data_IF_756416235704
#
_entry.id   IF_756416235704
#
_cell.length_a   1.000
_cell.length_b   1.000
_cell.length_c   1.000
_cell.angle_alpha   90.00
_cell.angle_beta   90.00
_cell.angle_gamma   90.00
#
_symmetry.space_group_name_H-M   'P 1'
#
loop_
_entity.id
_entity.type
_entity.pdbx_description
1 polymer ?
#
# COMPACT_ATOMS: atom_id res chain seq x y z
N UNK A 1 -86.09 59.90 -3.55
CA UNK A 1 -87.29 59.22 -4.63
C UNK A 1 -86.13 57.68 -4.94
N UNK A 2 -87.23 56.30 -4.11
CA UNK A 2 -87.38 55.62 -4.84
C UNK A 2 -87.76 55.24 -5.98
N UNK A 3 -87.66 54.30 -7.21
CA UNK A 3 -87.37 52.88 -7.14
C UNK A 3 -86.24 52.47 -8.12
N UNK A 4 -85.66 50.83 -8.10
CA UNK A 4 -86.05 49.97 -8.67
C UNK A 4 -85.98 49.54 -9.99
N UNK A 5 -84.92 48.70 -10.42
CA UNK A 5 -85.49 47.30 -10.67
C UNK A 5 -84.03 46.57 -10.91
N UNK A 6 -84.16 45.85 -10.21
CA UNK A 6 -83.47 44.17 -10.12
C UNK A 6 -83.53 43.57 -11.26
N UNK A 7 -82.79 43.30 -12.27
CA UNK A 7 -82.57 41.69 -12.92
C UNK A 7 -81.09 41.08 -13.56
N UNK A 8 -80.68 40.24 -12.65
CA UNK A 8 -80.63 39.01 -13.70
C UNK A 8 -78.82 38.49 -13.75
N UNK A 9 -79.04 37.27 -12.97
CA UNK A 9 -77.63 36.57 -12.21
C UNK A 9 -76.50 36.51 -13.91
N UNK A 10 -75.37 36.03 -14.14
CA UNK A 10 -74.32 35.38 -14.93
C UNK A 10 -73.55 35.48 -14.30
N UNK A 11 -73.50 33.90 -14.06
CA UNK A 11 -71.87 33.47 -13.15
C UNK A 11 -70.73 33.68 -14.23
N UNK A 12 -69.08 34.64 -13.45
CA UNK A 12 -68.26 34.41 -14.56
C UNK A 12 -67.52 34.64 -13.68
N UNK A 13 -66.57 32.72 -13.71
CA UNK A 13 -65.18 32.42 -12.90
C UNK A 13 -64.29 33.59 -13.10
N UNK A 14 -63.47 34.29 -12.69
CA UNK A 14 -62.50 35.36 -12.49
C UNK A 14 -61.17 34.48 -12.10
N UNK A 15 -60.33 33.55 -12.90
CA UNK A 15 -58.84 33.64 -12.38
C UNK A 15 -58.05 34.17 -12.37
N UNK A 16 -57.63 34.95 -10.79
CA UNK A 16 -56.93 35.69 -10.76
C UNK A 16 -55.79 35.06 -10.34
N UNK A 17 -54.63 34.98 -11.20
CA UNK A 17 -52.94 34.63 -11.01
C UNK A 17 -52.13 35.33 -10.24
N UNK A 18 -52.01 35.09 -8.86
CA UNK A 18 -51.28 35.08 -7.56
C UNK A 18 -49.54 34.80 -8.04
N UNK A 19 -48.62 35.50 -8.62
CA UNK A 19 -47.70 34.96 -8.30
C UNK A 19 -46.78 34.91 -7.09
N UNK A 20 -46.75 33.36 -7.02
CA UNK A 20 -46.19 32.67 -6.35
C UNK A 20 -44.50 32.48 -6.30
N UNK A 21 -43.84 33.66 -5.24
CA UNK A 21 -41.71 33.68 -5.14
C UNK A 21 -41.25 31.71 -5.35
N UNK A 22 -40.77 31.85 -6.37
CA UNK A 22 -39.79 30.91 -6.94
C UNK A 22 -38.54 30.86 -5.35
N UNK A 23 -39.19 30.26 -4.38
CA UNK A 23 -37.96 29.40 -3.33
C UNK A 23 -36.86 28.75 -4.39
N UNK A 24 -35.85 29.06 -4.33
CA UNK A 24 -34.73 28.56 -5.22
C UNK A 24 -33.95 27.74 -3.54
N UNK A 25 -34.15 26.30 -3.39
CA UNK A 25 -33.94 25.44 -3.30
C UNK A 25 -32.39 25.40 -3.66
N UNK A 26 -31.41 25.69 -2.97
CA UNK A 26 -30.05 25.68 -3.06
C UNK A 26 -30.24 24.12 -2.56
N UNK A 27 -29.95 22.87 -3.30
CA UNK A 27 -29.41 21.91 -3.24
C UNK A 27 -28.19 21.96 -2.95
N UNK A 28 -27.78 22.40 -1.69
CA UNK A 28 -26.08 21.93 -0.84
C UNK A 28 -26.29 20.19 -1.62
N UNK A 29 -25.48 20.57 -2.65
CA UNK A 29 -24.58 19.43 -3.11
C UNK A 29 -23.68 19.52 -1.96
N UNK A 30 -23.53 19.27 -0.96
CA UNK A 30 -22.73 18.51 -0.15
C UNK A 30 -21.59 17.40 -0.71
N UNK A 31 -20.90 17.64 -1.16
CA UNK A 31 -19.74 16.77 -1.76
C UNK A 31 -19.38 15.87 -0.54
N UNK A 32 -19.60 15.06 -0.42
CA UNK A 32 -19.59 14.00 1.14
C UNK A 32 -17.92 13.86 0.93
N UNK A 33 -16.97 14.30 1.76
CA UNK A 33 -15.54 14.57 1.61
C UNK A 33 -15.43 12.51 1.91
N UNK A 34 -15.03 12.32 0.64
CA UNK A 34 -15.00 11.10 0.88
C UNK A 34 -13.87 10.38 2.01
N UNK A 35 -14.09 9.13 3.04
CA UNK A 35 -13.86 9.03 4.13
C UNK A 35 -12.75 8.22 3.48
N UNK A 36 -11.37 8.69 4.25
CA UNK A 36 -9.79 8.86 3.97
C UNK A 36 -9.11 8.06 5.24
N UNK A 37 -8.17 7.58 4.89
CA UNK A 37 -6.86 6.71 6.07
C UNK A 37 -5.82 7.36 5.37
N UNK A 38 -5.45 8.40 6.26
CA UNK A 38 -3.68 9.03 5.32
C UNK A 38 -2.81 8.49 6.47
N UNK A 39 -1.98 7.62 6.08
CA UNK A 39 -1.10 7.46 7.15
C UNK A 39 0.76 7.62 6.60
N UNK A 40 1.06 8.48 7.90
CA UNK A 40 2.53 8.68 7.92
C UNK A 40 3.64 7.26 8.24
N UNK A 41 4.50 6.70 6.99
CA UNK A 41 5.18 6.07 7.28
C UNK A 41 6.49 6.24 7.28
N UNK A 42 7.18 5.82 8.02
CA UNK A 42 8.50 6.18 8.78
C UNK A 42 9.50 4.79 8.22
N UNK A 43 10.50 5.07 7.74
CA UNK A 43 11.41 3.27 7.48
C UNK A 43 12.50 3.80 7.93
N UNK A 44 13.00 2.89 8.66
CA UNK A 44 14.22 2.92 9.49
C UNK A 44 14.96 1.16 8.63
N UNK A 45 15.88 1.77 7.32
CA UNK A 45 16.80 0.38 7.17
C UNK A 45 17.69 -0.08 7.74
N UNK A 46 18.48 -1.22 7.38
CA UNK A 46 19.63 -1.97 8.28
C UNK A 46 20.60 -2.25 7.09
N UNK A 47 21.79 -2.50 7.89
CA UNK A 47 23.26 -2.88 7.17
C UNK A 47 22.88 -3.53 5.96
N UNK A 48 22.11 -4.63 6.30
CA UNK A 48 21.94 -5.78 5.20
C UNK A 48 21.30 -5.02 3.96
N UNK A 49 20.33 -4.31 3.80
CA UNK A 49 19.62 -3.20 2.80
C UNK A 49 20.56 -3.00 2.78
N UNK A 50 21.60 -1.80 2.62
CA UNK A 50 22.53 -1.01 2.07
C UNK A 50 23.37 -1.61 1.72
N UNK A 51 23.69 -2.91 1.76
CA UNK A 51 24.77 -3.62 1.33
C UNK A 51 24.41 -4.08 -0.37
N UNK A 52 22.84 -4.53 0.03
CA UNK A 52 22.11 -5.08 -1.23
C UNK A 52 21.32 -4.27 -2.14
N UNK A 53 21.27 -3.10 -1.70
CA UNK A 53 20.77 -1.74 -2.37
C UNK A 53 21.60 -1.52 -4.13
N UNK A 54 20.76 -1.79 -5.21
CA UNK A 54 21.62 -1.69 -6.41
C UNK A 54 21.88 0.35 -6.53
N UNK A 55 21.33 1.09 -6.38
CA UNK A 55 20.66 2.22 -6.65
C UNK A 55 21.63 3.38 -6.31
N UNK A 56 22.88 3.03 -5.59
CA UNK A 56 23.65 3.58 -4.65
C UNK A 56 24.39 5.04 -5.41
N UNK A 57 23.61 5.61 -6.72
CA UNK A 57 24.48 6.68 -7.56
C UNK A 57 23.06 7.78 -7.18
N UNK A 58 23.58 8.93 -6.62
CA UNK A 58 23.11 10.14 -6.52
C UNK A 58 22.39 10.61 -5.15
N UNK A 59 21.84 11.89 -5.44
CA UNK A 59 21.50 12.85 -3.80
C UNK A 59 20.60 11.96 -2.49
N UNK A 60 20.32 11.24 -2.08
CA UNK A 60 19.18 10.43 -1.02
C UNK A 60 18.79 9.51 -1.96
N UNK A 61 19.18 8.56 -2.39
CA UNK A 61 18.93 7.58 -3.15
C UNK A 61 17.46 6.71 -2.44
N UNK A 62 17.77 6.60 -0.95
CA UNK A 62 16.75 6.01 -0.24
C UNK A 62 15.23 6.52 -0.10
N UNK A 63 15.22 7.72 -0.16
CA UNK A 63 13.86 8.97 0.28
C UNK A 63 13.27 8.41 -1.14
N UNK A 64 13.43 8.26 -2.65
CA UNK A 64 13.13 8.32 -3.68
C UNK A 64 12.76 6.80 -3.52
N UNK A 65 13.69 5.64 -3.49
CA UNK A 65 12.86 4.21 -3.34
C UNK A 65 12.09 4.30 -2.37
N UNK A 66 12.15 4.34 -0.93
CA UNK A 66 10.96 3.83 -0.54
C UNK A 66 9.67 4.86 -0.43
N UNK A 67 9.77 6.38 -1.30
CA UNK A 67 8.76 6.84 -1.49
C UNK A 67 7.74 6.42 -2.66
N UNK A 68 8.65 5.35 -3.74
CA UNK A 68 8.55 4.66 -4.61
C UNK A 68 7.38 3.16 -3.98
N UNK A 69 8.55 2.77 -3.14
CA UNK A 69 8.24 1.69 -2.26
C UNK A 69 6.34 2.09 -1.85
N UNK A 70 6.31 3.03 -0.86
CA UNK A 70 5.32 2.95 -0.50
C UNK A 70 4.08 3.68 -1.21
N UNK A 71 4.23 3.95 -2.41
CA UNK A 71 2.84 4.79 -3.81
C UNK A 71 2.78 2.67 -4.42
N UNK A 72 3.47 2.29 -4.28
CA UNK A 72 3.40 0.60 -5.02
C UNK A 72 2.46 -0.17 -4.00
N UNK A 73 2.84 0.06 -2.63
CA UNK A 73 1.86 -0.32 -1.70
C UNK A 73 0.44 0.17 -1.24
N UNK A 74 0.67 1.42 -1.16
CA UNK A 74 -1.06 2.07 -1.43
C UNK A 74 -1.61 1.81 -2.60
N UNK A 75 -0.99 1.22 -4.20
CA UNK A 75 -1.92 0.68 -4.60
C UNK A 75 -2.48 -0.74 -4.44
N UNK A 76 -1.81 -1.42 -3.66
CA UNK A 76 -2.91 -2.39 -3.34
C UNK A 76 -4.52 -2.20 -2.61
N UNK A 77 -4.41 -1.05 -2.31
CA UNK A 77 -5.75 -0.80 -2.11
C UNK A 77 -7.08 0.02 -2.55
N UNK A 78 -6.47 0.46 -4.16
CA UNK A 78 -7.47 0.44 -5.30
C UNK A 78 -8.94 0.04 -5.32
N UNK A 79 -9.03 -0.95 -4.67
CA UNK A 79 -10.16 -1.34 -4.45
C UNK A 79 -11.53 -1.33 -3.07
N UNK A 80 -11.00 -0.24 -2.46
CA UNK A 80 -11.15 0.17 -0.63
C UNK A 80 -11.42 1.87 -1.27
N UNK A 81 -13.13 2.18 -2.09
CA UNK A 81 -12.98 3.79 -2.45
C UNK A 81 -13.48 4.39 -0.90
N UNK A 82 -13.94 3.53 0.40
CA UNK A 82 -14.76 3.42 1.41
C UNK A 82 -14.18 2.81 2.68
N UNK A 83 -13.40 3.17 3.54
CA UNK A 83 -12.44 4.56 3.37
C UNK A 83 -11.65 4.34 2.13
N UNK A 84 -10.54 5.35 1.42
CA UNK A 84 -9.55 5.84 0.78
C UNK A 84 -8.32 5.65 1.76
N UNK A 85 -7.59 4.85 1.34
CA UNK A 85 -6.23 4.41 1.55
C UNK A 85 -4.75 5.10 1.11
N UNK A 86 -4.29 5.78 2.10
CA UNK A 86 -3.63 7.00 0.99
C UNK A 86 -2.01 6.74 2.17
N UNK A 87 -0.89 6.39 1.70
CA UNK A 87 0.44 6.47 2.45
C UNK A 87 1.11 7.60 1.82
N UNK A 88 1.97 8.14 3.37
CA UNK A 88 2.91 9.11 2.89
C UNK A 88 4.27 8.80 3.58
N UNK A 89 5.61 8.68 2.87
CA UNK A 89 6.66 8.45 3.01
C UNK A 89 7.08 9.68 3.95
N UNK A 90 7.25 9.54 5.49
CA UNK A 90 7.38 10.60 6.06
C UNK A 90 8.73 11.14 6.45
N UNK A 91 9.64 10.04 6.57
CA UNK A 91 10.85 9.91 6.45
C UNK A 91 12.00 8.69 6.39
N UNK A 92 13.18 8.68 6.73
CA UNK A 92 13.81 7.52 6.58
C UNK A 92 15.10 7.56 7.72
N UNK A 93 15.49 6.71 8.00
CA UNK A 93 16.99 6.70 8.69
C UNK A 93 17.87 5.22 8.26
N UNK A 94 18.67 4.98 8.80
CA UNK A 94 19.65 3.80 9.10
C UNK A 94 19.48 3.83 10.64
N UNK A 95 18.97 2.26 10.68
CA UNK A 95 19.10 1.62 11.90
C UNK A 95 20.70 1.46 12.97
N UNK A 96 20.61 2.38 13.98
CA UNK A 96 21.53 2.61 14.78
C UNK A 96 21.87 1.26 15.91
N UNK A 97 20.80 1.38 16.71
CA UNK A 97 21.12 0.21 17.50
C UNK A 97 20.96 -1.48 16.47
N UNK A 98 22.00 -1.92 16.20
CA UNK A 98 22.31 -3.23 15.37
C UNK A 98 21.58 -4.44 16.42
N UNK A 99 21.55 -4.52 17.82
CA UNK A 99 21.21 -5.18 18.60
C UNK A 99 19.89 -5.76 18.89
N UNK A 100 18.95 -4.82 17.96
CA UNK A 100 17.28 -5.19 17.86
C UNK A 100 17.36 -5.71 16.82
N UNK A 101 18.37 -6.24 15.66
CA UNK A 101 18.17 -7.25 15.23
C UNK A 101 18.56 -9.05 15.00
N UNK A 102 17.49 -9.58 15.82
CA UNK A 102 17.56 -10.62 16.23
C UNK A 102 17.93 -11.66 14.72
N UNK A 103 19.07 -12.53 14.93
CA UNK A 103 18.75 -13.85 13.84
C UNK A 103 18.57 -14.95 14.22
N UNK A 104 17.79 -16.25 13.01
CA UNK A 104 17.69 -17.66 13.70
C UNK A 104 18.14 -17.94 12.26
N UNK A 105 18.58 -19.85 12.42
CA UNK A 105 19.48 -20.57 11.61
C UNK A 105 18.04 -21.77 11.47
N UNK A 106 18.11 -21.30 10.44
CA UNK A 106 16.84 -22.55 9.40
C UNK A 106 17.65 -22.98 8.25
N UNK A 107 17.56 -24.37 7.79
CA UNK A 107 18.01 -24.77 6.65
C UNK A 107 19.30 -24.55 6.13
N UNK A 108 20.00 -24.00 7.24
CA UNK A 108 21.57 -24.08 6.99
C UNK A 108 21.91 -22.34 6.71
N UNK A 109 20.58 -21.57 6.52
CA UNK A 109 20.59 -20.32 6.02
C UNK A 109 20.03 -19.13 7.06
N UNK A 110 20.64 -18.38 7.51
CA UNK A 110 20.38 -16.84 8.54
C UNK A 110 19.62 -16.15 7.93
N UNK A 111 18.40 -16.32 8.68
CA UNK A 111 16.96 -15.11 8.58
C UNK A 111 16.97 -14.40 9.68
N UNK A 112 16.72 -13.59 9.48
CA UNK A 112 15.95 -12.33 11.02
C UNK A 112 14.82 -13.17 11.49
N UNK A 113 14.68 -13.34 12.60
CA UNK A 113 13.81 -13.57 13.38
C UNK A 113 12.88 -12.59 13.76
N UNK A 114 11.75 -13.02 13.24
CA UNK A 114 10.86 -11.80 13.00
C UNK A 114 10.15 -11.39 13.78
N UNK A 115 9.85 -12.38 15.16
CA UNK A 115 9.05 -11.94 16.06
C UNK A 115 9.72 -11.87 17.27
N UNK A 116 11.26 -12.09 17.39
CA UNK A 116 12.15 -11.43 18.32
C UNK A 116 12.90 -10.01 18.10
N UNK A 117 12.68 -9.95 16.53
CA UNK A 117 13.17 -8.55 15.94
C UNK A 117 12.39 -7.47 16.26
N UNK A 118 10.99 -7.85 16.43
CA UNK A 118 9.76 -6.99 15.89
C UNK A 118 9.42 -6.67 17.40
N UNK A 119 9.42 -7.27 18.76
CA UNK A 119 9.23 -7.28 19.94
C UNK A 119 10.67 -6.13 20.61
N UNK A 120 11.54 -6.50 20.16
CA UNK A 120 13.00 -5.23 20.44
C UNK A 120 12.35 -4.22 19.89
N UNK A 121 11.94 -4.31 18.60
CA UNK A 121 11.88 -3.09 17.50
C UNK A 121 10.87 -1.87 17.95
N UNK A 122 10.04 -2.82 18.35
CA UNK A 122 8.43 -2.03 19.31
C UNK A 122 8.99 -1.55 20.43
N UNK A 123 9.74 -2.13 21.28
CA UNK A 123 10.32 -1.23 22.47
C UNK A 123 11.18 -0.09 21.85
N UNK A 124 11.56 0.23 21.51
CA UNK A 124 12.22 1.48 21.12
C UNK A 124 11.50 2.18 20.20
N UNK A 125 11.09 2.16 19.10
CA UNK A 125 10.42 2.68 18.16
C UNK A 125 8.73 3.22 18.59
N UNK A 126 8.11 2.32 18.89
CA UNK A 126 6.96 2.54 19.58
C UNK A 126 6.40 4.29 20.20
N UNK A 127 7.80 4.60 20.94
CA UNK A 127 7.98 5.69 22.02
C UNK A 127 8.55 6.79 21.16
N UNK A 128 9.48 6.52 20.43
CA UNK A 128 10.16 7.30 19.66
C UNK A 128 9.83 8.61 19.45
N UNK A 129 10.05 9.83 20.27
CA UNK A 129 9.71 11.43 19.74
C UNK A 129 10.59 11.93 19.19
N UNK A 130 11.84 11.69 18.61
CA UNK A 130 12.62 12.06 18.01
C UNK A 130 12.25 12.12 16.12
N UNK A 131 11.12 10.49 16.14
CA UNK A 131 10.40 11.04 15.11
C UNK A 131 10.18 11.98 14.49
N UNK A 132 9.75 12.05 13.18
CA UNK A 132 8.77 13.53 13.13
C UNK A 132 7.38 13.63 13.03
N UNK A 133 7.09 14.39 13.28
CA UNK A 133 5.57 14.50 13.45
C UNK A 133 4.53 13.78 12.29
N UNK A 134 3.60 13.69 12.52
CA UNK A 134 2.40 12.88 11.98
C UNK A 134 2.81 11.67 11.46
N UNK A 135 4.01 10.95 12.27
CA UNK A 135 4.79 9.67 11.84
C UNK A 135 2.98 8.83 12.64
N UNK A 136 2.98 7.82 11.73
CA UNK A 136 1.81 6.50 12.57
C UNK A 136 2.18 5.33 12.83
N UNK A 137 3.06 4.81 11.80
CA UNK A 137 4.10 3.65 11.06
C UNK A 137 5.33 3.12 11.22
N UNK A 138 6.20 2.57 12.26
CA UNK A 138 7.80 2.69 11.38
C UNK A 138 7.85 0.92 11.38
N UNK A 139 8.10 1.14 10.06
CA UNK A 139 8.49 -0.04 9.37
C UNK A 139 10.31 0.05 9.48
N UNK A 140 10.97 -1.73 10.17
CA UNK A 140 12.21 -1.67 9.85
C UNK A 140 12.22 -2.64 8.36
N UNK A 141 13.06 -2.08 7.50
CA UNK A 141 13.10 -2.63 6.27
C UNK A 141 14.55 -3.20 6.63
N UNK A 142 14.40 -4.37 5.87
CA UNK A 142 15.90 -5.30 6.33
C UNK A 142 16.00 -6.10 4.95
N UNK A 143 17.19 -6.29 4.56
CA UNK A 143 17.96 -6.89 3.72
C UNK A 143 18.17 -8.25 3.49
N UNK A 144 17.78 -8.63 4.93
CA UNK A 144 18.12 -10.44 5.02
C UNK A 144 16.20 -11.22 5.19
N UNK A 145 16.22 -11.96 4.94
CA UNK A 145 14.80 -12.44 4.56
C UNK A 145 14.36 -12.79 5.97
N UNK A 146 13.18 -12.75 6.55
CA UNK A 146 12.78 -12.66 7.74
C UNK A 146 12.15 -13.95 7.96
N UNK A 147 12.09 -14.89 9.15
CA UNK A 147 11.72 -16.21 9.33
C UNK A 147 10.32 -15.56 10.12
N UNK A 148 9.26 -15.67 9.63
CA UNK A 148 7.79 -15.63 10.43
C UNK A 148 7.40 -17.07 10.84
N UNK A 149 6.62 -16.95 11.58
CA UNK A 149 5.89 -18.49 12.07
C UNK A 149 4.32 -17.78 12.02
N UNK A 150 3.49 -18.95 12.06
CA UNK A 150 2.42 -19.48 11.81
C UNK A 150 1.85 -20.25 13.68
N UNK A 151 0.93 -18.81 14.56
CA UNK A 151 0.62 -19.75 15.42
C UNK A 151 -0.51 -21.08 15.33
N UNK A 152 -0.19 -22.24 15.88
CA UNK A 152 -1.14 -23.23 15.47
C UNK A 152 -2.75 -22.97 15.74
N UNK A 153 -2.99 -21.91 17.33
CA UNK A 153 -4.16 -22.19 17.32
C UNK A 153 -4.87 -21.43 16.80
N UNK A 154 -4.15 -19.44 16.96
CA UNK A 154 -5.05 -18.46 16.26
C UNK A 154 -4.76 -17.96 14.93
N UNK A 155 -3.97 -18.83 14.19
CA UNK A 155 -3.54 -18.72 12.92
C UNK A 155 -2.73 -17.69 13.00
N UNK A 156 -2.14 -16.71 13.45
CA UNK A 156 -1.60 -15.21 13.70
C UNK A 156 -0.27 -15.40 13.15
N UNK A 157 0.55 -15.06 12.13
CA UNK A 157 1.60 -14.72 11.99
C UNK A 157 2.60 -13.83 12.71
N UNK A 158 3.41 -14.49 13.32
CA UNK A 158 4.10 -13.80 14.57
C UNK A 158 5.73 -13.42 13.70
N UNK A 159 6.23 -11.71 13.91
CA UNK A 159 7.05 -11.41 12.90
C UNK A 159 6.72 -10.36 12.03
N UNK A 160 5.27 -10.09 11.75
CA UNK A 160 5.06 -9.17 11.39
C UNK A 160 4.22 -7.85 12.66
N UNK A 161 3.42 -7.05 11.86
CA UNK A 161 2.92 -6.09 13.04
C UNK A 161 1.55 -6.72 13.14
N UNK A 162 1.45 -6.26 14.55
CA UNK A 162 -0.18 -6.68 15.20
C UNK A 162 -1.34 -6.07 14.22
N UNK A 163 -1.85 -6.89 14.05
CA UNK A 163 -3.53 -6.22 13.60
C UNK A 163 -4.34 -5.79 14.28
N UNK A 164 -4.69 -4.48 13.81
CA UNK A 164 -6.06 -3.83 14.46
C UNK A 164 -4.72 -2.85 15.40
N UNK A 165 -4.07 -2.39 14.96
CA UNK A 165 -3.18 -1.73 16.10
C UNK A 165 -2.73 -0.21 15.49
N UNK A 166 -2.95 0.15 14.86
CA UNK A 166 -2.79 1.14 13.88
C UNK A 166 -3.53 2.62 15.14
N UNK A 167 -2.77 3.52 15.51
CA UNK A 167 -3.60 4.34 16.11
C UNK A 167 -3.80 3.45 17.66
N UNK A 168 -3.64 2.43 18.24
CA UNK A 168 -3.72 2.18 19.11
C UNK A 168 -2.80 1.28 19.81
N UNK A 169 -1.76 1.34 18.96
CA UNK A 169 -0.09 0.94 19.92
C UNK A 169 -0.03 1.23 21.36
N UNK A 170 0.23 0.04 21.88
CA UNK A 170 0.06 0.24 23.35
C UNK A 170 -1.11 0.87 24.07
N UNK A 171 -2.26 0.67 23.65
CA UNK A 171 -3.39 1.59 24.12
C UNK A 171 -3.28 3.37 24.41
N UNK A 172 -2.22 4.10 23.16
CA UNK A 172 -2.12 5.31 23.77
C UNK A 172 -2.15 6.05 22.68
N UNK A 173 -2.58 7.46 22.18
CA UNK A 173 -2.71 8.30 20.36
C UNK A 173 -1.27 8.37 20.23
N UNK A 174 0.10 8.35 21.19
CA UNK A 174 0.96 8.89 21.49
C UNK A 174 2.04 7.78 20.08
N UNK A 175 1.51 6.37 20.62
CA UNK A 175 2.35 5.00 20.24
C UNK A 175 2.48 4.83 18.85
N UNK A 176 3.55 4.53 17.80
CA UNK A 176 3.66 3.95 16.51
C UNK A 176 3.54 2.77 16.86
N UNK A 177 2.85 1.95 15.29
CA UNK A 177 2.33 1.00 15.44
C UNK A 177 4.27 0.63 14.84
N UNK A 178 4.68 -0.89 14.66
CA UNK A 178 6.07 -1.25 14.11
C UNK A 178 5.46 -2.46 13.12
N UNK A 179 6.07 -2.63 12.24
CA UNK A 179 6.65 -3.67 11.81
C UNK A 179 7.69 -4.20 10.93
N UNK A 180 7.77 -5.13 10.30
CA UNK A 180 8.98 -5.23 9.63
C UNK A 180 9.30 -5.99 8.02
N UNK A 181 9.67 -5.11 7.17
CA UNK A 181 9.27 -5.45 6.21
C UNK A 181 11.16 -6.45 5.64
N UNK A 182 11.33 -7.31 4.70
CA UNK A 182 11.67 -7.84 3.64
C UNK A 182 12.27 -6.95 2.50
N UNK A 183 12.90 -6.05 2.10
CA UNK A 183 13.24 -6.20 0.66
C UNK A 183 14.88 -5.66 0.24
N UNK A 184 15.23 -6.41 -0.53
CA UNK A 184 16.43 -6.79 -1.03
C UNK A 184 17.40 -5.76 -1.78
N UNK A 185 16.56 -4.75 -1.81
CA UNK A 185 17.05 -2.95 -2.52
C UNK A 185 17.29 -3.39 -3.98
N UNK A 186 16.62 -4.43 -5.03
CA UNK A 186 16.91 -4.57 -5.87
C UNK A 186 15.47 -4.41 -6.86
N UNK A 187 14.67 -4.98 -6.48
CA UNK A 187 13.39 -4.98 -7.21
C UNK A 187 11.94 -4.75 -6.75
N UNK A 188 11.89 -3.95 -5.90
CA UNK A 188 11.01 -3.54 -4.43
C UNK A 188 9.97 -5.15 -4.36
N UNK A 189 10.66 -6.11 -4.06
CA UNK A 189 9.65 -6.96 -3.36
C UNK A 189 9.16 -7.02 -2.14
N UNK A 190 10.14 -6.08 -1.57
CA UNK A 190 9.26 -5.29 0.29
C UNK A 190 7.68 -4.91 -0.48
N UNK A 191 7.39 -4.38 -1.23
CA UNK A 191 5.75 -3.75 -1.82
C UNK A 191 5.20 -4.59 -1.10
N UNK A 192 4.49 -5.86 -1.20
CA UNK A 192 3.67 -6.33 -0.67
C UNK A 192 3.57 -7.12 0.87
N UNK A 193 4.61 -6.76 1.08
CA UNK A 193 5.04 -7.42 2.33
C UNK A 193 4.39 -6.03 3.45
N UNK A 194 4.93 -4.82 2.53
CA UNK A 194 4.34 -3.55 3.46
C UNK A 194 2.71 -3.15 3.14
N UNK A 195 2.37 -4.03 1.77
CA UNK A 195 0.57 -3.65 1.79
C UNK A 195 0.32 -4.38 2.70
N UNK A 196 0.58 -5.92 2.78
CA UNK A 196 0.17 -6.66 3.69
C UNK A 196 0.00 -6.36 5.06
N UNK A 197 1.05 -5.48 5.73
CA UNK A 197 1.27 -5.13 7.29
C UNK A 197 0.81 -4.13 7.29
N UNK A 198 0.16 -2.57 6.28
CA UNK A 198 -0.75 -2.04 6.54
C UNK A 198 -1.89 -2.67 6.31
N UNK A 199 -2.39 -3.25 5.82
CA UNK A 199 -3.99 -3.78 5.65
C UNK A 199 -3.93 -4.36 6.82
N UNK A 200 -2.88 -5.15 7.73
CA UNK A 200 -3.08 -5.96 8.75
C UNK A 200 -3.39 -4.88 9.97
N UNK A 201 -2.50 -3.54 10.09
CA UNK A 201 -2.51 -2.64 10.79
C UNK A 201 -3.97 -2.27 11.14
N UNK A 202 -4.40 -2.21 9.40
CA UNK A 202 -6.05 -1.23 9.63
C UNK A 202 -6.93 -2.39 9.62
N UNK A 203 -6.77 -3.45 9.77
CA UNK A 203 -7.78 -4.63 10.67
C UNK A 203 -8.47 -5.47 9.49
N UNK A 204 -7.09 -5.42 8.80
CA UNK A 204 -7.80 -6.75 7.25
C UNK A 204 -8.11 -7.83 7.89
N UNK A 205 -8.83 -8.73 7.84
CA UNK A 205 -8.86 -10.53 7.98
C UNK A 205 -8.00 -11.17 7.47
N UNK A 206 -7.10 -11.96 7.87
CA UNK A 206 -6.33 -13.05 6.86
C UNK A 206 -7.35 -14.33 6.19
N UNK A 207 -6.98 -14.30 5.19
CA UNK A 207 -7.80 -15.26 4.19
C UNK A 207 -7.28 -16.73 4.82
N UNK A 208 -8.31 -17.81 5.41
CA UNK A 208 -8.25 -18.49 5.49
C UNK A 208 -7.88 -19.85 4.99
N UNK A 209 -7.05 -20.86 5.22
CA UNK A 209 -6.74 -22.29 4.46
C UNK A 209 -7.99 -23.07 4.33
N UNK A 210 -8.65 -23.04 5.42
CA UNK A 210 -10.33 -23.67 5.83
C UNK A 210 -11.62 -22.82 5.55
N UNK A 211 -11.31 -21.91 5.19
CA UNK A 211 -12.40 -20.58 4.97
C UNK A 211 -13.13 -21.01 3.36
N UNK A 212 -14.43 -20.82 3.87
CA UNK A 212 -15.53 -21.13 2.59
C UNK A 212 -15.66 -20.46 1.70
N UNK A 213 -15.32 -18.95 2.22
CA UNK A 213 -16.13 -17.46 1.90
C UNK A 213 -14.56 -16.89 0.90
N UNK A 214 -13.21 -16.57 1.58
CA UNK A 214 -12.27 -16.54 1.22
C UNK A 214 -11.01 -17.35 1.21
N UNK A 215 -10.91 -18.18 0.55
CA UNK A 215 -9.85 -19.13 0.74
C UNK A 215 -8.54 -18.97 0.57
N UNK A 216 -7.34 -18.94 1.70
CA UNK A 216 -6.03 -18.55 0.99
C UNK A 216 -5.56 -18.94 0.01
N UNK A 217 -6.10 -19.87 -1.19
CA UNK A 217 -5.75 -20.92 -2.14
C UNK A 217 -5.52 -19.57 -3.81
N UNK A 218 -7.04 -18.41 -2.99
CA UNK A 218 -7.83 -17.13 -4.10
C UNK A 218 -5.83 -16.95 -4.16
N UNK A 219 -5.29 -16.20 -3.30
CA UNK A 219 -3.91 -15.48 -3.39
C UNK A 219 -4.04 -14.45 -3.21
N UNK A 220 -5.10 -13.69 -2.66
CA UNK A 220 -5.03 -12.27 -2.55
C UNK A 220 -3.95 -11.64 -1.47
N UNK A 221 -3.98 -10.95 -1.44
CA UNK A 221 -3.03 -9.97 -0.55
C UNK A 221 -3.16 -10.90 0.97
N UNK A 222 -3.69 -10.87 1.91
CA UNK A 222 -3.58 -11.47 3.18
C UNK A 222 -3.82 -12.87 2.96
N UNK A 223 -3.90 -14.19 1.67
CA UNK A 223 -3.50 -15.25 1.87
C UNK A 223 -2.30 -15.58 2.31
N UNK A 224 -1.46 -15.16 1.96
CA UNK A 224 0.31 -15.18 2.58
C UNK A 224 0.67 -14.28 3.41
N UNK A 225 1.66 -14.66 3.87
CA UNK A 225 3.06 -13.92 5.57
C UNK A 225 3.71 -12.94 4.13
N UNK A 226 3.94 -13.21 2.77
CA UNK A 226 4.74 -12.66 1.93
C UNK A 226 4.09 -12.14 1.35
N UNK A 227 2.46 -11.34 1.48
CA UNK A 227 1.31 -10.85 0.81
C UNK A 227 1.62 -11.99 -0.16
N UNK A 228 -0.18 -12.55 -0.90
CA UNK A 228 -0.62 -13.02 -1.86
C UNK A 228 -0.20 -13.14 -3.22
N UNK A 229 0.02 -13.24 -4.21
CA UNK A 229 0.08 -13.37 -5.60
C UNK A 229 -1.13 -12.02 -6.16
N UNK A 230 -2.19 -11.84 -5.86
CA UNK A 230 -2.86 -11.42 -6.40
C UNK A 230 -2.22 -9.95 -5.14
N UNK A 231 -2.39 -8.34 -6.14
CA UNK A 231 -2.62 -7.24 -5.65
C UNK A 231 -3.83 -6.83 -5.06
N UNK A 232 -4.46 -7.14 -4.37
CA UNK A 232 -5.79 -6.61 -4.32
C UNK A 232 -6.44 -7.66 -2.56
N UNK A 233 -7.21 -6.90 -2.34
CA UNK A 233 -7.44 -7.34 -0.92
C UNK A 233 -8.95 -8.40 -1.39
N UNK A 234 -8.66 -9.51 -0.67
CA UNK A 234 -10.18 -10.05 -0.36
C UNK A 234 -11.43 -9.44 -0.28
N UNK A 235 -12.58 -10.05 -0.68
CA UNK A 235 -13.59 -9.51 -0.29
C UNK A 235 -13.94 -9.30 1.27
N UNK A 236 -13.59 -10.32 2.04
CA UNK A 236 -13.26 -10.60 3.50
C UNK A 236 -12.68 -9.72 4.10
N UNK A 237 -11.22 -9.45 3.39
CA UNK A 237 -10.26 -8.71 3.99
C UNK A 237 -10.69 -7.22 4.29
N UNK A 238 -11.34 -6.52 3.15
CA UNK A 238 -12.10 -5.23 2.97
C UNK A 238 -13.22 -5.11 3.54
N UNK A 239 -13.75 -6.16 4.08
CA UNK A 239 -14.73 -5.89 5.39
C UNK A 239 -14.48 -5.76 6.07
N UNK A 240 -13.17 -6.83 6.48
CA UNK A 240 -12.85 -6.58 8.20
C UNK A 240 -12.19 -4.97 8.23
N UNK A 241 -10.91 -4.38 7.31
CA UNK A 241 -10.73 -3.60 7.67
C UNK A 241 -11.43 -2.18 7.67
N UNK A 242 -12.94 -2.29 6.51
CA UNK A 242 -14.22 -1.23 6.89
C UNK A 242 -14.57 -1.14 8.03
N UNK A 243 -14.93 -2.29 8.74
CA UNK A 243 -15.56 -2.56 9.99
C UNK A 243 -14.80 -1.86 10.76
N UNK A 244 -13.75 -2.17 10.85
CA UNK A 244 -12.68 -1.43 11.57
C UNK A 244 -12.63 -0.02 11.43
N UNK A 245 -12.46 0.55 10.37
CA UNK A 245 -12.75 1.58 10.27
C UNK A 245 -13.99 2.49 10.28
N UNK A 246 -14.81 2.09 10.31
CA UNK A 246 -16.18 2.89 10.97
C UNK A 246 -16.27 2.72 12.32
N UNK A 247 -15.83 1.97 12.79
CA UNK A 247 -15.89 1.17 14.25
C UNK A 247 -15.07 2.39 15.07
N UNK A 248 -14.44 2.95 14.44
CA UNK A 248 -12.81 3.85 15.51
C UNK A 248 -12.95 4.86 14.62
N UNK A 249 -13.45 5.56 12.99
CA UNK A 249 -13.39 6.94 12.65
C UNK A 249 -13.87 8.38 13.07
N UNK A 250 -14.55 7.97 14.48
CA UNK A 250 -15.20 9.11 15.06
C UNK A 250 -14.79 9.04 16.65
N UNK A 251 -13.19 8.61 16.78
CA UNK A 251 -13.08 8.77 18.12
C UNK A 251 -11.68 10.08 17.89
N UNK A 252 -11.86 10.82 19.08
CA UNK A 252 -11.37 12.06 18.88
C UNK A 252 -9.71 11.47 18.85
N UNK A 253 -9.06 10.55 19.26
CA UNK A 253 -7.99 10.62 18.91
C UNK A 253 -7.25 9.81 18.23
N UNK A 254 -7.78 9.58 16.83
CA UNK A 254 -7.64 8.48 15.90
C UNK A 254 -6.27 9.39 15.14
N UNK A 255 -5.79 8.66 14.62
CA UNK A 255 -4.01 9.33 14.07
C UNK A 255 -4.04 9.44 12.59
N UNK A 256 -5.04 8.48 11.63
CA UNK A 256 -5.03 8.86 10.59
C UNK A 256 -5.84 9.57 9.62
N UNK A 257 -6.30 11.14 10.56
CA UNK A 257 -6.86 11.68 10.26
C UNK A 257 -5.90 13.56 9.73
N UNK A 258 -4.63 13.16 10.20
CA UNK A 258 -4.16 14.01 10.26
C UNK A 258 -3.14 14.30 8.72
N UNK A 259 -2.42 15.17 8.63
CA UNK A 259 -1.84 15.09 7.67
C UNK A 259 -0.42 14.83 7.04
N UNK A 260 0.07 13.94 7.29
CA UNK A 260 1.41 13.57 7.36
C UNK A 260 2.39 14.48 6.32
N UNK A 261 3.27 15.01 7.03
CA UNK A 261 4.80 15.91 6.06
C UNK A 261 5.46 14.45 5.15
N UNK A 262 5.04 14.57 4.20
CA UNK A 262 5.70 13.68 3.12
C UNK A 262 7.02 14.25 2.95
N UNK A 263 8.34 12.79 3.27
CA UNK A 263 9.26 13.10 2.91
C UNK A 263 9.83 14.18 1.29
N UNK A 264 9.14 13.76 0.62
CA UNK A 264 9.00 14.27 -1.11
C UNK A 264 7.53 14.64 -1.27
N UNK A 265 7.17 15.90 -0.98
CA UNK A 265 5.89 16.49 -1.48
C UNK A 265 4.99 15.81 -2.73
N UNK A 266 4.22 15.72 -2.87
CA UNK A 266 3.87 15.52 -4.47
C UNK A 266 4.08 14.31 -5.15
N UNK A 267 5.28 13.77 -4.97
CA UNK A 267 5.78 12.21 -5.36
C UNK A 267 4.82 11.24 -5.45
N UNK A 268 4.58 11.21 -6.75
CA UNK A 268 3.18 10.04 -7.34
C UNK A 268 4.24 8.64 -7.67
N UNK A 269 5.41 8.83 -8.02
CA UNK A 269 5.89 7.94 -8.72
C UNK A 269 6.11 6.41 -8.40
N UNK A 270 6.11 5.42 -9.13
CA UNK A 270 5.69 3.99 -8.99
C UNK A 270 7.21 3.56 -9.34
N UNK A 271 7.51 2.68 -9.08
CA UNK A 271 9.03 1.24 -8.75
C UNK A 271 9.58 1.75 -10.63
N UNK A 272 8.65 1.48 -11.93
CA UNK A 272 8.61 1.86 -13.56
C UNK A 272 9.23 3.18 -13.64
N UNK A 273 9.04 4.33 -12.60
CA UNK A 273 9.83 5.50 -12.99
C UNK A 273 11.27 5.50 -12.23
N UNK A 274 10.55 4.84 -11.02
CA UNK A 274 12.24 5.25 -10.35
C UNK A 274 13.46 4.19 -11.29
N UNK A 275 12.87 2.65 -11.96
CA UNK A 275 13.81 2.05 -12.70
C UNK A 275 14.41 3.18 -13.86
N UNK A 276 13.39 4.07 -14.44
CA UNK A 276 13.63 4.95 -15.72
C UNK A 276 14.54 5.89 -15.45
N UNK A 277 14.48 6.30 -14.21
CA UNK A 277 15.06 7.47 -13.60
C UNK A 277 16.32 6.87 -13.30
N UNK A 278 16.87 5.44 -12.97
CA UNK A 278 18.09 5.61 -12.45
C UNK A 278 18.85 4.51 -13.95
N UNK A 279 18.30 4.99 -14.94
CA UNK A 279 18.55 3.98 -16.16
C UNK A 279 18.84 2.72 -15.88
N UNK A 280 18.25 1.64 -14.99
CA UNK A 280 18.44 0.66 -14.78
C UNK A 280 17.25 -0.30 -15.21
N UNK A 281 17.98 -1.56 -15.60
CA UNK A 281 17.04 -2.62 -16.71
C UNK A 281 16.41 -3.44 -15.23
N UNK A 282 15.41 -3.28 -15.14
CA UNK A 282 15.00 -4.28 -14.46
C UNK A 282 15.25 -6.21 -14.57
N UNK A 283 16.11 -6.48 -15.59
CA UNK A 283 16.71 -7.97 -15.91
C UNK A 283 18.02 -7.67 -15.12
N UNK A 284 18.66 -6.66 -14.94
CA UNK A 284 19.83 -6.94 -14.40
C UNK A 284 19.62 -7.23 -12.73
N UNK A 285 18.62 -6.82 -12.00
CA UNK A 285 18.50 -7.22 -10.79
C UNK A 285 18.21 -8.48 -10.18
N UNK A 286 18.23 -9.52 -11.41
CA UNK A 286 18.21 -10.74 -11.57
C UNK A 286 19.35 -11.57 -12.08
N UNK A 287 20.64 -10.67 -11.96
CA UNK A 287 21.95 -10.83 -12.79
C UNK A 287 22.73 -11.75 -11.52
N UNK A 288 23.60 -12.71 -11.72
CA UNK A 288 24.34 -13.53 -11.16
C UNK A 288 25.61 -13.16 -11.40
N UNK A 289 27.01 -13.49 -10.48
CA UNK A 289 28.02 -13.20 -10.24
C UNK A 289 28.44 -13.48 -11.75
N UNK A 290 28.38 -14.80 -12.31
CA UNK A 290 28.34 -15.70 -13.33
C UNK A 290 27.35 -15.60 -14.83
N UNK A 291 26.88 -14.33 -14.68
CA UNK A 291 25.92 -14.16 -15.66
C UNK A 291 25.07 -12.50 -15.83
N UNK A 292 25.54 -11.92 -16.39
CA UNK A 292 24.47 -10.80 -16.33
C UNK A 292 23.56 -11.06 -17.29
N UNK A 293 21.88 -10.61 -17.02
CA UNK A 293 20.71 -10.34 -17.48
C UNK A 293 20.64 -9.15 -18.02
N UNK A 294 19.57 -8.92 -19.17
CA UNK A 294 19.35 -7.42 -19.70
C UNK A 294 17.53 -8.17 -20.57
N UNK A 295 17.07 -7.20 -20.45
CA UNK A 295 15.85 -7.03 -21.13
C UNK A 295 15.53 -7.49 -22.71
N UNK A 296 15.07 -8.63 -23.13
CA UNK A 296 15.53 -9.36 -24.64
C UNK A 296 14.89 -8.03 -25.16
N UNK A 297 15.60 -7.76 -26.45
CA UNK A 297 15.42 -7.03 -27.95
C UNK A 297 14.43 -7.94 -28.56
N UNK A 298 15.58 -8.06 -29.22
CA UNK A 298 14.80 -9.25 -30.26
C UNK A 298 13.62 -10.46 -30.54
N UNK A 299 13.55 -10.77 -29.61
CA UNK A 299 12.92 -12.12 -29.33
C UNK A 299 11.23 -12.47 -29.91
N UNK A 300 11.06 -12.53 -30.78
CA UNK A 300 9.14 -12.57 -31.37
C UNK A 300 8.20 -12.69 -30.06
N UNK A 301 8.87 -13.44 -29.00
CA UNK A 301 8.14 -13.39 -28.18
C UNK A 301 8.33 -12.49 -26.97
N UNK A 302 9.49 -11.90 -26.62
CA UNK A 302 9.49 -10.11 -25.81
C UNK A 302 8.17 -9.13 -26.38
N UNK A 303 7.58 -9.96 -27.78
CA UNK A 303 6.23 -8.71 -28.20
C UNK A 303 5.32 -9.17 -27.72
N UNK A 304 5.46 -10.49 -27.10
CA UNK A 304 4.22 -10.53 -26.03
C UNK A 304 4.25 -9.93 -24.86
N UNK A 305 4.19 -8.41 -24.41
CA UNK A 305 4.21 -7.53 -23.39
C UNK A 305 2.67 -7.61 -23.00
N UNK A 306 1.71 -9.15 -22.98
CA UNK A 306 0.91 -8.95 -23.04
C UNK A 306 0.04 -9.03 -21.50
N UNK A 307 1.33 -9.14 -20.35
CA UNK A 307 0.82 -9.62 -19.40
C UNK A 307 1.36 -9.41 -17.93
N UNK A 308 2.03 -8.20 -17.79
CA UNK A 308 3.27 -7.44 -16.70
C UNK A 308 4.33 -8.30 -16.62
N UNK A 309 4.88 -8.96 -17.59
CA UNK A 309 6.00 -9.63 -17.39
C UNK A 309 7.28 -9.31 -18.62
N UNK A 310 8.02 -9.11 -17.90
CA UNK A 310 9.48 -8.64 -19.11
C UNK A 310 10.13 -10.04 -19.06
N UNK A 311 10.76 -10.35 -20.38
CA UNK A 311 11.43 -11.26 -20.81
C UNK A 311 12.87 -11.01 -20.81
N UNK A 312 13.60 -11.84 -19.55
CA UNK A 312 15.10 -11.94 -19.24
C UNK A 312 16.15 -12.35 -20.51
N UNK A 313 17.31 -12.08 -20.64
CA UNK A 313 18.35 -13.03 -21.39
C UNK A 313 19.71 -12.76 -21.50
N UNK A 314 20.40 -13.39 -21.55
CA UNK A 314 21.68 -13.12 -21.63
C UNK A 314 22.67 -12.76 -22.88
N UNK A 315 24.03 -12.27 -23.18
CA UNK A 315 24.75 -12.65 -24.69
C UNK A 315 25.49 -13.58 -24.71
N UNK A 316 25.23 -14.33 -25.21
CA UNK A 316 26.36 -15.34 -26.02
C UNK A 316 26.58 -15.86 -26.98
N UNK A 317 27.82 -15.87 -27.41
CA UNK A 317 28.56 -16.09 -28.96
C UNK A 317 27.61 -15.23 -29.94
N UNK A 318 27.69 -13.74 -29.40
CA UNK A 318 26.90 -12.73 -29.72
C UNK A 318 25.69 -12.50 -30.82
N UNK A 319 24.60 -13.76 -29.58
CA UNK A 319 23.58 -14.20 -29.78
C UNK A 319 22.61 -14.03 -28.49
N UNK A 320 21.46 -12.96 -28.73
CA UNK A 320 20.70 -13.10 -27.13
C UNK A 320 20.03 -14.67 -27.14
N UNK A 321 19.93 -14.95 -25.80
CA UNK A 321 19.55 -16.25 -25.63
C UNK A 321 18.56 -15.90 -24.26
N UNK A 322 17.64 -16.42 -24.30
CA UNK A 322 16.18 -16.40 -23.52
C UNK A 322 16.78 -17.08 -22.07
N UNK A 323 16.16 -16.12 -21.16
CA UNK A 323 16.76 -17.34 -19.74
C UNK A 323 15.47 -17.48 -19.19
N UNK A 324 14.96 -16.35 -19.10
CA UNK A 324 13.59 -16.34 -17.53
C UNK A 324 12.78 -14.73 -17.74
N UNK A 325 11.20 -15.41 -17.11
CA UNK A 325 10.49 -13.70 -17.36
C UNK A 325 10.28 -13.21 -15.47
N UNK A 326 10.18 -11.98 -15.62
CA UNK A 326 10.15 -11.42 -14.37
C UNK A 326 9.14 -10.64 -14.71
N UNK A 327 8.38 -10.06 -13.79
CA UNK A 327 7.36 -9.60 -13.16
C UNK A 327 7.94 -8.43 -14.06
N UNK A 328 6.89 -7.34 -14.77
CA UNK A 328 7.54 -5.82 -15.09
C UNK A 328 7.33 -5.23 -14.22
N UNK A 329 7.81 -4.11 -13.41
CA UNK A 329 8.35 -3.31 -12.21
C UNK A 329 6.77 -2.64 -12.26
N UNK A 330 6.27 -2.58 -11.23
CA UNK A 330 4.76 -2.07 -10.55
C UNK A 330 4.33 -0.59 -11.04
N UNK A 331 3.38 -0.22 -11.78
CA UNK A 331 3.00 1.06 -12.41
C UNK A 331 3.41 1.00 -14.20
N UNK A 332 3.93 -0.35 -14.53
CA UNK A 332 4.05 -0.18 -16.17
C UNK A 332 2.88 -0.57 -16.59
N UNK A 333 2.87 0.32 -17.42
CA UNK A 333 1.72 0.14 -18.48
C UNK A 333 1.23 -0.72 -18.85
N UNK A 334 -0.28 -1.47 -18.78
CA UNK A 334 -0.45 -2.75 -19.34
C UNK A 334 -2.07 -2.76 -20.41
N UNK A 335 -2.34 -1.55 -20.42
CA UNK A 335 -3.54 -1.26 -20.94
C UNK A 335 -4.07 -0.31 -21.27
N UNK A 336 -5.44 0.62 -21.46
CA UNK A 336 -5.75 2.09 -21.21
C UNK A 336 -6.44 2.37 -19.57
N UNK A 337 -5.79 3.19 -18.76
CA UNK A 337 -5.93 3.51 -17.36
C UNK A 337 -5.80 2.14 -16.68
N UNK A 338 -4.62 1.37 -16.82
CA UNK A 338 -4.36 -0.23 -16.05
C UNK A 338 -2.79 0.02 -16.42
N UNK A 339 -2.14 -0.63 -15.05
CA UNK A 339 -0.75 -0.96 -14.85
C UNK A 339 -0.22 -2.22 -14.08
N UNK A 340 0.20 -2.38 -14.38
CA UNK A 340 1.20 -3.86 -13.63
C UNK A 340 1.52 -3.72 -11.92
N UNK A 341 1.22 -4.47 -11.34
CA UNK A 341 0.99 -4.42 -9.88
C UNK A 341 1.53 -6.45 -9.58
N UNK A 342 2.18 -6.38 -9.14
CA UNK A 342 2.75 -8.06 -9.13
C UNK A 342 3.06 -8.64 -10.25
N UNK A 343 3.19 -8.10 -11.06
CA UNK A 343 3.28 -9.03 -12.51
C UNK A 343 1.58 -8.98 -12.67
N UNK A 344 0.26 -8.57 -12.39
CA UNK A 344 -0.52 -8.39 -13.32
C UNK A 344 -0.78 -7.38 -13.48
N UNK A 345 -1.95 -7.56 -14.64
CA UNK A 345 -2.38 -5.99 -15.35
C UNK A 345 -3.96 -5.96 -14.10
N UNK A 346 -3.74 -4.72 -13.61
CA UNK A 346 -5.01 -4.24 -12.56
C UNK A 346 -5.30 -2.56 -13.44
#
# INVERSE_FOLDING_TARGET
MRPQSFQGFLVICLLVFVASRAEHSEEDHVEMEEDKIILGIYIVYDDAFIKNFLFNKGDKPFNDYFTALCNAAEAYFKDLRDPRVMLALAGTSRLEEKNIIQTTLKDRKTYVDGEKTLDKFYDIMTWNESLPEGVDVVFLVTGTETWITEEAVTNEWKGLAAPKSICFSAKTVQAKAVGIVYDDGKNFNGVPVLALQVAMLLGASKDSKRGKYCPSSQGYLTSSKDGGSRPALSACSRSALREFYFKNKDKDYICWNDFPKAAQPGNKRLPVDFYLEKDHDICESESTRRRTLYTCENIANAKRLLDCQVACCDYWQNREWFQKRVAAPDGTSCGKNTICLRGQCV
#
